data_IF_083247797718
#
_entry.id   IF_083247797718
#
_cell.length_a   1.000
_cell.length_b   1.000
_cell.length_c   1.000
_cell.angle_alpha   90.00
_cell.angle_beta   90.00
_cell.angle_gamma   90.00
#
_symmetry.space_group_name_H-M   'P 1'
#
loop_
_entity.id
_entity.type
_entity.pdbx_description
1 polymer ?
#
# COMPACT_ATOMS: atom_id res chain seq x y z
N UNK A 1 24.75 13.10 -16.15
CA UNK A 1 23.88 11.70 -16.13
C UNK A 1 23.70 12.56 -14.65
N UNK A 2 22.19 12.42 -14.48
CA UNK A 2 21.92 12.63 -12.53
C UNK A 2 21.81 11.21 -12.26
N UNK A 3 22.27 10.74 -11.12
CA UNK A 3 22.44 9.55 -10.94
C UNK A 3 21.50 8.82 -9.80
N UNK A 4 20.16 8.58 -9.67
CA UNK A 4 19.26 8.45 -8.73
C UNK A 4 19.00 7.26 -8.22
N UNK A 5 19.87 7.22 -6.82
CA UNK A 5 19.67 5.65 -6.03
C UNK A 5 18.79 6.02 -4.72
N UNK A 6 17.98 4.73 -5.21
CA UNK A 6 16.74 4.24 -3.89
C UNK A 6 17.17 3.03 -3.74
N UNK A 7 16.43 2.78 -2.64
CA UNK A 7 16.77 1.16 -2.06
C UNK A 7 15.62 0.76 -2.37
N UNK A 8 15.17 -0.64 -2.43
CA UNK A 8 13.99 -1.74 -2.52
C UNK A 8 13.83 -2.06 -1.77
N UNK A 9 14.59 -2.77 -0.81
CA UNK A 9 14.78 -3.64 1.00
C UNK A 9 13.63 -4.68 0.36
N UNK A 10 12.77 -4.70 1.28
CA UNK A 10 12.08 -5.91 1.52
C UNK A 10 11.02 -5.57 0.89
N UNK A 11 10.56 -4.63 0.66
CA UNK A 11 9.12 -3.77 -0.45
C UNK A 11 9.38 -4.98 -2.23
N UNK A 12 10.44 -5.08 -2.61
CA UNK A 12 10.70 -5.23 -3.60
C UNK A 12 9.90 -7.21 -3.94
N UNK A 13 10.51 -7.82 -3.16
CA UNK A 13 9.91 -9.40 -2.49
C UNK A 13 8.48 -9.15 -2.15
N UNK A 14 8.07 -8.32 -1.24
CA UNK A 14 6.45 -7.72 -0.87
C UNK A 14 5.41 -7.55 -2.34
N UNK A 15 6.31 -6.46 -3.40
CA UNK A 15 5.47 -6.32 -4.27
C UNK A 15 5.65 -7.74 -5.49
N UNK A 16 6.63 -8.40 -5.49
CA UNK A 16 6.53 -9.77 -6.43
C UNK A 16 5.27 -10.32 -6.13
N UNK A 17 5.47 -11.19 -4.93
CA UNK A 17 4.20 -11.69 -4.33
C UNK A 17 3.02 -11.08 -4.29
N UNK A 18 2.88 -10.05 -4.87
CA UNK A 18 1.66 -9.42 -4.85
C UNK A 18 1.04 -9.89 -6.08
N UNK A 19 2.16 -9.28 -7.18
CA UNK A 19 1.80 -9.36 -8.25
C UNK A 19 1.19 -11.24 -8.70
N UNK A 20 2.30 -11.93 -7.97
CA UNK A 20 2.14 -12.95 -8.12
C UNK A 20 0.82 -13.70 -8.00
N UNK A 21 0.46 -13.17 -6.99
CA UNK A 21 -1.30 -13.37 -6.48
C UNK A 21 -2.49 -12.73 -7.74
N UNK A 22 -1.73 -11.60 -8.45
CA UNK A 22 -2.78 -10.81 -8.55
C UNK A 22 -4.02 -9.91 -7.82
N UNK A 23 -3.25 -9.84 -6.68
CA UNK A 23 -4.07 -8.65 -5.61
C UNK A 23 -4.64 -7.31 -5.97
N UNK A 24 -3.88 -6.46 -6.89
CA UNK A 24 -4.05 -5.55 -7.29
C UNK A 24 -5.22 -5.88 -8.36
N UNK A 25 -5.07 -6.55 -9.94
CA UNK A 25 -5.66 -7.01 -10.70
C UNK A 25 -7.67 -7.46 -10.01
N UNK A 26 -7.24 -8.17 -9.30
CA UNK A 26 -8.53 -8.86 -8.38
C UNK A 26 -9.32 -7.41 -7.85
N UNK A 27 -8.92 -6.78 -6.84
CA UNK A 27 -9.77 -5.73 -6.13
C UNK A 27 -10.01 -4.81 -7.03
N UNK A 28 -8.99 -4.19 -8.18
CA UNK A 28 -9.48 -3.48 -8.99
C UNK A 28 -11.13 -3.89 -10.10
N UNK A 29 -11.04 -4.81 -10.30
CA UNK A 29 -11.98 -5.74 -10.80
C UNK A 29 -13.37 -5.94 -9.52
N UNK A 30 -13.24 -5.46 -8.29
CA UNK A 30 -14.64 -5.57 -7.46
C UNK A 30 -14.79 -4.24 -6.71
N UNK A 31 -13.44 -3.22 -6.97
CA UNK A 31 -13.91 -1.63 -6.36
C UNK A 31 -13.49 -0.78 -7.24
N UNK A 32 -14.28 0.22 -7.94
CA UNK A 32 -14.92 0.77 -8.84
C UNK A 32 -13.78 1.88 -8.31
N UNK A 33 -12.58 2.21 -8.97
CA UNK A 33 -12.13 4.02 -8.90
C UNK A 33 -13.39 4.51 -8.67
N UNK A 34 -12.89 5.81 -7.73
CA UNK A 34 -13.49 6.87 -8.15
C UNK A 34 -12.31 7.88 -9.19
N UNK A 35 -13.05 8.51 -10.18
CA UNK A 35 -12.58 9.32 -10.93
C UNK A 35 -11.01 10.72 -10.52
N UNK A 36 -11.88 10.72 -9.03
CA UNK A 36 -11.36 11.93 -8.13
C UNK A 36 -9.87 11.35 -7.58
N UNK A 37 -9.48 10.15 -7.65
CA UNK A 37 -8.79 9.53 -7.16
C UNK A 37 -7.44 9.09 -8.56
N UNK A 38 -6.23 9.16 -7.92
CA UNK A 38 -4.69 9.23 -8.79
C UNK A 38 -4.39 7.74 -8.53
N UNK A 39 -5.06 6.63 -7.88
CA UNK A 39 -4.74 5.62 -7.94
C UNK A 39 -5.33 4.49 -7.59
N UNK A 40 -5.70 3.24 -8.42
CA UNK A 40 -6.55 2.81 -8.29
C UNK A 40 -6.76 2.05 -6.80
N UNK A 41 -8.49 1.58 -6.14
CA UNK A 41 -8.35 0.49 -4.85
C UNK A 41 -6.68 -0.46 -4.53
N UNK A 42 -6.94 -1.32 -5.65
CA UNK A 42 -5.88 -2.35 -5.91
C UNK A 42 -4.62 -1.43 -5.76
N UNK A 43 -4.29 -0.66 -5.89
CA UNK A 43 -2.74 0.50 -5.45
C UNK A 43 -2.89 0.63 -4.67
N UNK A 44 -3.82 1.21 -3.94
CA UNK A 44 -4.11 1.72 -2.78
C UNK A 44 -3.68 0.19 -1.52
N UNK A 45 -4.58 -0.73 -1.50
CA UNK A 45 -4.50 -1.91 -1.15
C UNK A 45 -3.04 -2.03 -1.43
N UNK A 46 -2.31 -2.58 -2.21
CA UNK A 46 -1.03 -2.99 -1.95
C UNK A 46 -0.13 -2.12 -1.68
N UNK A 47 0.03 -0.52 -1.39
CA UNK A 47 1.07 0.50 -0.40
C UNK A 47 0.18 0.20 0.81
N UNK A 48 -0.83 -0.34 1.34
CA UNK A 48 -1.04 -0.66 2.49
C UNK A 48 -0.17 -1.96 2.84
N UNK A 49 -0.26 -2.99 2.22
CA UNK A 49 0.59 -4.07 2.46
C UNK A 49 1.74 -3.67 2.85
N UNK A 50 2.23 -3.30 1.85
CA UNK A 50 4.09 -2.48 1.66
C UNK A 50 4.11 -2.00 3.18
N UNK A 51 3.11 -0.75 3.33
CA UNK A 51 3.07 0.01 4.75
C UNK A 51 3.37 -1.05 6.17
N UNK A 52 2.48 -2.08 5.78
CA UNK A 52 2.01 -2.84 7.19
C UNK A 52 2.76 -3.88 7.33
N UNK A 53 3.43 -4.68 6.34
CA UNK A 53 4.26 -5.43 6.67
C UNK A 53 5.49 -5.28 7.14
N UNK A 54 5.99 -3.54 7.13
CA UNK A 54 7.22 -3.49 7.37
C UNK A 54 7.44 -3.03 9.03
N UNK A 55 7.51 -4.22 9.86
CA UNK A 55 7.82 -4.26 11.24
C UNK A 55 7.90 -3.38 12.18
N UNK A 56 6.70 -2.22 12.03
CA UNK A 56 6.49 -0.82 12.63
C UNK A 56 4.93 -0.88 13.37
N UNK A 57 5.51 -1.10 14.55
CA UNK A 57 4.06 -1.06 15.60
C UNK A 57 2.92 0.46 15.01
N UNK A 58 3.24 0.59 13.74
CA UNK A 58 2.40 1.76 13.18
C UNK A 58 1.04 1.93 12.84
N UNK A 59 -0.26 2.37 12.96
CA UNK A 59 -1.17 2.10 11.85
C UNK A 59 -0.91 2.13 10.41
N UNK A 60 -1.75 0.73 10.09
CA UNK A 60 -1.41 0.87 8.16
C UNK A 60 -2.31 2.30 7.03
N UNK A 61 -1.49 2.55 7.42
CA UNK A 61 -1.55 4.05 6.63
C UNK A 61 -1.08 4.58 5.10
N UNK A 62 -1.49 5.18 4.67
CA UNK A 62 -1.53 5.65 3.26
C UNK A 62 -0.53 6.77 2.95
N UNK A 63 0.51 6.71 4.21
CA UNK A 63 1.13 8.15 4.93
C UNK A 63 1.74 8.42 3.37
N UNK A 64 1.69 9.87 2.38
CA UNK A 64 2.71 10.07 1.65
C UNK A 64 4.51 10.22 1.85
N UNK A 65 4.61 10.86 3.52
CA UNK A 65 5.75 10.12 3.84
C UNK A 65 6.39 9.14 3.75
N UNK A 66 5.83 7.64 4.08
CA UNK A 66 6.51 6.33 3.91
C UNK A 66 6.86 5.74 2.52
N UNK A 67 6.18 6.73 1.17
CA UNK A 67 6.69 6.35 -0.31
C UNK A 67 7.45 7.43 -0.77
N UNK A 68 8.02 8.68 -0.02
CA UNK A 68 9.32 9.64 -0.97
C UNK A 68 10.20 9.19 -0.75
N UNK A 69 10.91 7.81 -0.47
CA UNK A 69 12.09 7.09 -0.38
C UNK A 69 11.96 5.97 -1.12
N UNK A 70 10.61 5.39 -2.04
CA UNK A 70 10.43 4.22 -2.42
C UNK A 70 10.93 4.16 -3.92
N UNK A 71 11.03 3.67 -4.68
CA UNK A 71 11.10 3.41 -6.06
C UNK A 71 9.84 3.37 -6.65
N UNK A 72 8.68 3.74 -6.64
CA UNK A 72 6.74 3.81 -6.50
C UNK A 72 6.92 3.88 -8.37
N UNK A 73 7.95 3.68 -8.97
CA UNK A 73 7.19 3.62 -10.65
C UNK A 73 7.38 2.32 -10.71
N UNK A 74 8.80 1.34 -10.09
CA UNK A 74 8.72 0.30 -10.15
C UNK A 74 8.16 -0.84 -9.41
N UNK A 75 7.88 -0.05 -8.28
CA UNK A 75 6.61 -0.55 -7.35
C UNK A 75 5.33 -0.64 -7.78
N UNK A 76 5.08 0.10 -8.81
CA UNK A 76 3.56 0.41 -8.90
C UNK A 76 3.24 0.37 -10.54
N UNK A 77 3.10 1.71 -11.07
CA UNK A 77 3.18 2.20 -12.59
C UNK A 77 4.30 3.28 -12.37
N UNK A 78 4.39 3.33 -14.01
CA UNK A 78 4.51 5.18 -14.58
C UNK A 78 3.95 5.72 -14.12
N UNK A 79 4.36 7.35 -13.62
CA UNK A 79 3.70 8.64 -12.82
C UNK A 79 3.03 8.29 -11.76
N UNK A 80 3.21 7.05 -10.93
CA UNK A 80 2.64 7.49 -9.27
C UNK A 80 3.67 8.30 -8.31
N UNK A 81 3.17 8.78 -7.74
CA UNK A 81 3.91 9.63 -6.82
C UNK A 81 3.49 9.36 -5.37
N UNK A 82 4.27 9.84 -4.30
CA UNK A 82 4.12 9.64 -2.50
C UNK A 82 2.93 10.27 -2.82
N UNK A 83 2.69 11.69 -2.87
CA UNK A 83 1.02 12.93 -2.63
C UNK A 83 -0.23 12.00 -3.05
N UNK A 84 -0.12 10.84 -3.95
CA UNK A 84 -1.10 9.94 -4.74
C UNK A 84 -1.72 9.28 -3.51
N UNK A 85 -0.57 8.82 -2.40
CA UNK A 85 -1.41 7.93 -1.42
C UNK A 85 -1.68 8.92 -0.49
N UNK A 86 -3.01 8.82 -0.12
CA UNK A 86 -3.50 9.70 0.69
C UNK A 86 -4.96 8.77 2.06
N UNK A 87 -5.02 9.63 3.12
CA UNK A 87 -5.81 8.69 4.28
C UNK A 87 -7.21 8.36 3.49
N UNK A 88 -8.05 9.26 2.74
CA UNK A 88 -9.11 9.70 2.64
C UNK A 88 -9.75 8.19 1.64
N UNK A 89 -8.67 7.96 0.47
CA UNK A 89 -8.48 6.28 -0.57
C UNK A 89 -9.09 5.34 0.20
N UNK A 90 -8.64 5.17 2.04
CA UNK A 90 -8.88 4.30 2.39
C UNK A 90 -10.61 4.37 2.67
N UNK A 91 -10.83 5.12 2.95
CA UNK A 91 -12.64 5.46 3.83
C UNK A 91 -13.15 5.07 2.59
N UNK A 92 -13.14 5.40 1.59
CA UNK A 92 -14.26 4.53 0.41
C UNK A 92 -13.90 3.33 0.12
N UNK A 93 -12.59 2.56 0.39
CA UNK A 93 -12.66 0.92 0.21
C UNK A 93 -13.24 0.27 1.37
N UNK A 94 -13.53 0.87 2.35
CA UNK A 94 -13.96 0.27 3.53
C UNK A 94 -12.35 -0.52 4.57
N UNK A 95 -11.56 0.00 3.69
CA UNK A 95 -10.25 -1.07 4.38
C UNK A 95 -9.58 -0.63 5.55
N UNK A 96 -9.77 0.70 6.16
CA UNK A 96 -9.76 1.33 7.22
C UNK A 96 -10.05 0.29 8.67
N UNK A 97 -11.44 -0.11 8.62
CA UNK A 97 -12.04 -1.06 9.50
C UNK A 97 -11.64 -2.23 9.67
N UNK A 98 -10.58 -2.96 8.32
CA UNK A 98 -10.31 -3.97 8.10
C UNK A 98 -9.11 -4.03 8.35
N UNK A 99 -8.52 -3.21 8.68
CA UNK A 99 -6.94 -2.37 9.45
C UNK A 99 -7.06 -2.65 10.56
N UNK A 100 -7.82 -1.63 10.82
CA UNK A 100 -8.22 -1.97 12.46
C UNK A 100 -8.27 -2.84 13.62
N UNK A 101 -8.76 -4.09 12.44
CA UNK A 101 -9.42 -5.16 13.21
C UNK A 101 -8.72 -6.23 13.07
N UNK A 102 -7.48 -6.15 12.12
CA UNK A 102 -6.30 -6.83 11.61
C UNK A 102 -5.17 -6.93 12.79
N UNK A 103 -5.23 -5.22 12.51
CA UNK A 103 -4.03 -4.62 13.67
C UNK A 103 -4.87 -5.31 14.86
N UNK A 104 -5.82 -5.04 15.93
CA UNK A 104 -6.26 -5.61 16.77
C UNK A 104 -6.46 -7.24 17.59
N UNK A 105 -6.77 -7.81 15.80
CA UNK A 105 -6.24 -9.07 15.94
C UNK A 105 -5.04 -9.79 16.26
N UNK A 106 -4.21 -8.88 15.80
CA UNK A 106 -2.61 -9.71 15.96
C UNK A 106 -2.38 -9.26 17.19
N UNK A 107 -2.69 -8.18 18.05
CA UNK A 107 -1.83 -7.59 19.30
C UNK A 107 -2.60 -8.26 20.15
N UNK A 108 -4.19 -9.46 19.90
CA UNK A 108 -5.03 -10.40 20.80
C UNK A 108 -4.22 -11.72 20.98
N UNK A 109 -3.33 -12.06 19.33
CA UNK A 109 -3.26 -13.36 19.64
C UNK A 109 -1.54 -13.27 19.84
N UNK A 110 -1.01 -12.27 20.15
CA UNK A 110 0.29 -12.10 20.63
C UNK A 110 0.55 -11.70 22.11
N UNK A 111 -0.40 -10.98 22.47
CA UNK A 111 -0.65 -11.20 24.14
C UNK A 111 -1.86 -12.14 25.28
N UNK A 112 -2.00 -13.60 24.40
CA UNK A 112 -2.40 -13.96 25.37
C UNK A 112 -1.49 -15.64 24.79
#
# INVERSE_FOLDING_TARGET
MNLKIKRLDHHGIVSGVIEDLKIVSLLDQYLPQDDKQEITPGEAVKGMIMNGLGFANRPLSLSPQFFTNLPLEHLFREGVQASHFKHHILIVTNLVELSINASSLAVKAYFH
#
